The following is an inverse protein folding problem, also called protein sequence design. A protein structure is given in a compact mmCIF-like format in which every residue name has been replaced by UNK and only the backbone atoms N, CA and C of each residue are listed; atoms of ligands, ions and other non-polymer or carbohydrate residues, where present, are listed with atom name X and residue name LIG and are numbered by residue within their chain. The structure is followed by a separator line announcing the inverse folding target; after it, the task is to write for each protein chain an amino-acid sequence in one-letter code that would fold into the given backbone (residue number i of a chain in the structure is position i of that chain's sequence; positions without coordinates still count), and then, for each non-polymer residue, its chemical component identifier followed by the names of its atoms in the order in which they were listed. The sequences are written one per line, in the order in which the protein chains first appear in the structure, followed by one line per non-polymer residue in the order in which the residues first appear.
data_IF_094245418079
#
_entry.id   IF_094245418079
#
_cell.length_a   1.000
_cell.length_b   1.000
_cell.length_c   1.000
_cell.angle_alpha   90.00
_cell.angle_beta   90.00
_cell.angle_gamma   90.00
#
_symmetry.space_group_name_H-M   'P 1'
#
loop_
_entity.id
_entity.type
_entity.pdbx_description
1 polymer ?
#
# COMPACT_ATOMS: atom_id res chain seq x y z
N UNK A 1 -13.07 18.98 -9.86
CA UNK A 1 -13.96 20.15 -8.42
C UNK A 1 -13.10 19.36 -7.58
N UNK A 2 -11.90 19.24 -6.67
CA UNK A 2 -11.87 18.39 -5.55
C UNK A 2 -12.14 19.50 -4.57
N UNK A 3 -12.68 19.06 -3.60
CA UNK A 3 -13.75 19.80 -2.74
C UNK A 3 -12.24 19.86 -1.22
N UNK A 4 -11.49 21.19 -1.71
CA UNK A 4 -11.10 21.32 -0.80
C UNK A 4 -11.68 21.67 1.10
N UNK A 5 -12.22 20.91 1.76
CA UNK A 5 -12.78 20.93 3.27
C UNK A 5 -11.93 22.24 3.88
N UNK A 6 -12.65 23.65 4.23
CA UNK A 6 -12.25 24.58 5.24
C UNK A 6 -11.73 24.14 6.69
N UNK A 7 -10.37 24.11 6.20
CA UNK A 7 -9.99 23.29 7.72
C UNK A 7 -8.42 22.75 7.78
N UNK A 8 -7.73 22.91 6.38
CA UNK A 8 -6.70 21.71 6.47
C UNK A 8 -5.57 22.64 6.80
N UNK A 9 -5.86 24.08 7.04
CA UNK A 9 -4.48 24.81 6.73
C UNK A 9 -2.92 24.58 7.52
N UNK A 10 -3.38 23.53 8.47
CA UNK A 10 -1.80 22.89 9.64
C UNK A 10 -1.28 21.95 8.64
N UNK A 11 -0.53 22.18 7.81
CA UNK A 11 0.68 21.24 7.73
C UNK A 11 0.63 20.00 6.69
N UNK A 12 0.22 20.49 5.24
CA UNK A 12 0.20 19.98 3.73
C UNK A 12 1.12 19.53 3.59
N UNK A 13 2.36 20.03 3.63
CA UNK A 13 4.09 19.74 3.43
C UNK A 13 4.55 18.17 3.98
N UNK A 14 4.09 17.89 5.26
CA UNK A 14 4.59 16.05 5.50
C UNK A 14 3.52 15.37 5.43
N UNK A 15 2.42 15.60 4.71
CA UNK A 15 1.42 14.46 4.37
C UNK A 15 1.77 13.77 2.94
N UNK A 16 2.49 14.38 2.06
CA UNK A 16 2.33 14.04 0.47
C UNK A 16 3.65 13.57 -0.03
N UNK A 17 4.57 13.64 0.35
CA UNK A 17 6.02 12.74 0.38
C UNK A 17 6.69 11.66 0.69
N UNK A 18 6.79 11.00 0.29
CA UNK A 18 7.26 9.56 0.27
C UNK A 18 8.83 9.46 -0.70
N UNK A 19 10.15 9.62 -0.04
CA UNK A 19 11.44 10.03 -0.37
C UNK A 19 11.57 10.91 -1.17
N UNK A 20 10.92 12.20 -0.87
CA UNK A 20 11.09 13.08 -1.54
C UNK A 20 10.12 13.22 -2.73
N UNK A 21 9.47 12.36 -3.32
CA UNK A 21 8.20 12.34 -4.12
C UNK A 21 6.84 12.55 -3.25
N UNK A 22 6.20 13.21 -4.11
CA UNK A 22 4.85 12.85 -3.82
C UNK A 22 3.90 11.32 -4.16
N UNK A 23 2.83 11.43 -3.11
CA UNK A 23 2.38 10.01 -2.99
C UNK A 23 1.14 10.10 -4.16
N UNK A 24 1.08 10.82 -4.78
CA UNK A 24 0.32 10.34 -6.17
C UNK A 24 1.31 9.92 -7.20
N UNK A 25 2.12 10.28 -7.40
CA UNK A 25 3.56 10.15 -8.35
C UNK A 25 3.56 8.58 -8.20
N UNK A 26 3.74 7.94 -6.84
CA UNK A 26 4.19 6.16 -6.37
C UNK A 26 2.90 6.07 -6.75
N UNK A 27 1.45 6.56 -6.67
CA UNK A 27 0.30 5.78 -6.91
C UNK A 27 0.14 5.22 -8.50
N UNK A 28 0.24 6.28 -8.65
CA UNK A 28 0.69 6.13 -10.73
C UNK A 28 1.51 4.95 -11.20
N UNK A 29 2.72 5.15 -10.86
CA UNK A 29 4.00 4.01 -10.93
C UNK A 29 3.23 2.23 -10.10
N UNK A 30 2.58 2.44 -9.32
CA UNK A 30 1.71 1.13 -8.88
C UNK A 30 0.90 1.27 -9.82
N UNK A 31 -0.01 1.63 -10.16
CA UNK A 31 -1.06 1.56 -11.06
C UNK A 31 -0.68 0.82 -12.39
N UNK A 32 0.55 1.43 -12.96
CA UNK A 32 1.03 1.27 -14.25
C UNK A 32 1.93 -0.58 -14.31
N UNK A 33 2.37 -0.45 -12.80
CA UNK A 33 2.76 -1.80 -12.52
C UNK A 33 1.85 -2.82 -12.16
N UNK A 34 0.89 -2.65 -11.73
CA UNK A 34 -0.65 -3.31 -11.75
C UNK A 34 -1.23 -3.63 -12.92
N UNK A 35 -1.39 -2.74 -14.21
CA UNK A 35 -1.32 -2.94 -15.23
C UNK A 35 -0.79 -4.22 -16.04
N UNK A 36 0.07 -3.69 -16.12
CA UNK A 36 1.38 -4.73 -16.36
C UNK A 36 1.00 -6.54 -15.92
N UNK A 37 0.51 -6.42 -14.22
CA UNK A 37 0.41 -7.48 -14.12
C UNK A 37 -0.77 -8.16 -14.32
N UNK A 38 -1.76 -7.39 -14.50
CA UNK A 38 -3.00 -7.74 -15.78
C UNK A 38 -3.15 -8.08 -16.71
N UNK A 39 -2.16 -7.22 -17.44
CA UNK A 39 -2.20 -8.03 -18.99
C UNK A 39 -1.42 -9.57 -19.14
N UNK A 40 -0.32 -9.61 -18.14
CA UNK A 40 0.27 -11.01 -17.54
C UNK A 40 -1.05 -11.73 -17.77
N UNK A 41 -1.87 -12.11 -16.73
CA UNK A 41 -3.19 -12.72 -16.10
C UNK A 41 -3.90 -12.81 -17.07
N UNK A 42 -4.47 -11.59 -18.29
CA UNK A 42 -4.83 -12.08 -19.47
C UNK A 42 -4.35 -12.90 -19.98
N UNK A 43 -2.98 -13.04 -20.24
CA UNK A 43 -2.03 -13.81 -21.12
C UNK A 43 -1.21 -12.96 -22.21
N UNK A 44 -1.61 -11.98 -21.86
CA UNK A 44 -0.32 -11.21 -22.60
C UNK A 44 1.21 -11.41 -22.56
N UNK A 45 1.77 -11.38 -23.10
CA UNK A 45 3.48 -11.62 -22.77
C UNK A 45 3.57 -10.18 -22.72
N UNK A 46 3.57 -9.72 -21.24
CA UNK A 46 4.22 -8.63 -20.12
C UNK A 46 3.84 -9.37 -18.93
N UNK A 47 5.61 -8.94 -18.37
CA UNK A 47 5.50 -9.86 -16.93
C UNK A 47 6.58 -8.08 -16.21
N UNK A 48 5.98 -8.55 -14.94
CA UNK A 48 6.74 -7.20 -14.18
C UNK A 48 8.22 -8.05 -13.85
N UNK A 49 8.98 -7.09 -14.03
CA UNK A 49 10.69 -7.52 -14.50
C UNK A 49 10.95 -7.23 -12.51
N UNK A 50 12.49 -7.61 -12.64
CA UNK A 50 12.74 -7.52 -10.95
C UNK A 50 13.31 -6.22 -10.56
N UNK A 51 13.07 -5.42 -11.35
CA UNK A 51 13.31 -4.17 -10.83
C UNK A 51 12.55 -3.08 -10.27
N UNK A 52 11.20 -3.35 -11.17
CA UNK A 52 10.09 -3.11 -10.70
C UNK A 52 9.66 -3.30 -8.65
N UNK A 53 10.27 -4.94 -8.58
CA UNK A 53 9.99 -5.74 -7.30
C UNK A 53 11.21 -5.11 -6.33
N UNK A 54 12.30 -4.65 -6.97
CA UNK A 54 13.18 -4.04 -5.96
C UNK A 54 13.01 -2.65 -5.58
N UNK A 55 12.37 -1.26 -6.77
CA UNK A 55 11.55 -0.31 -6.68
C UNK A 55 11.15 -0.32 -5.43
N UNK A 56 9.68 -0.99 -5.07
CA UNK A 56 8.54 -0.96 -4.50
C UNK A 56 9.51 -1.59 -2.87
N UNK A 57 10.20 -2.54 -2.85
CA UNK A 57 11.30 -3.25 -1.60
C UNK A 57 11.79 -1.69 -1.26
N UNK A 58 12.51 -1.13 -1.84
CA UNK A 58 13.29 0.31 -1.66
C UNK A 58 12.43 1.22 -0.94
N UNK A 59 11.14 1.67 -1.82
CA UNK A 59 10.04 2.62 -1.10
C UNK A 59 9.54 2.48 0.35
N UNK A 60 8.86 0.59 0.70
CA UNK A 60 9.03 0.00 1.90
C UNK A 60 10.45 0.32 2.47
N UNK A 61 11.01 -0.13 2.65
CA UNK A 61 12.54 0.30 3.52
C UNK A 61 12.82 1.22 3.62
N UNK A 62 12.52 2.18 2.52
CA UNK A 62 12.26 4.20 3.33
C UNK A 62 11.38 4.53 4.14
N UNK A 63 10.14 4.01 4.06
CA UNK A 63 8.80 4.35 5.00
C UNK A 63 9.55 4.21 6.72
N UNK A 64 9.78 2.67 6.04
CA UNK A 64 10.10 1.50 7.52
C UNK A 64 11.28 2.07 8.54
N UNK A 65 12.28 2.74 7.60
CA UNK A 65 13.40 3.21 8.57
C UNK A 65 13.00 4.84 9.55
N UNK A 66 11.30 5.63 9.17
CA UNK A 66 10.98 6.17 9.49
C UNK A 66 10.26 6.21 10.54
N UNK A 67 9.24 4.83 10.61
CA UNK A 67 8.99 4.62 11.76
C UNK A 67 9.31 3.74 12.82
N UNK A 68 8.57 3.76 13.66
CA UNK A 68 8.75 2.93 15.35
C UNK A 68 8.53 1.82 14.87
N UNK A 69 9.62 0.51 15.25
CA UNK A 69 9.12 -1.24 14.96
C UNK A 69 8.28 -1.58 15.24
N UNK A 70 7.69 -2.38 14.83
CA UNK A 70 5.79 -2.84 14.30
C UNK A 70 6.55 -3.98 16.03
N UNK A 71 5.59 -3.56 16.59
CA UNK A 71 5.20 -4.55 18.20
C UNK A 71 3.94 -5.49 18.27
N UNK A 72 3.16 -5.05 17.47
CA UNK A 72 2.14 -6.10 17.75
C UNK A 72 1.26 -5.86 15.54
N UNK A 73 0.06 -6.93 15.67
CA UNK A 73 -0.91 -6.20 14.83
C UNK A 73 -1.51 -4.99 15.15
N UNK A 74 -1.51 -4.30 13.85
CA UNK A 74 -2.02 -3.16 13.62
C UNK A 74 -3.85 -3.03 13.73
N UNK A 75 -5.36 -2.92 14.31
CA UNK A 75 -6.27 -2.79 13.77
C UNK A 75 -6.25 -1.78 12.46
N UNK A 76 -7.25 -2.43 11.06
CA UNK A 76 -6.96 -1.64 10.24
C UNK A 76 -7.83 -0.05 10.01
N UNK A 77 -7.12 0.70 9.68
CA UNK A 77 -7.79 2.05 10.18
C UNK A 77 -7.17 2.83 11.03
N UNK A 78 -6.34 2.23 12.15
CA UNK A 78 -5.48 3.23 12.79
C UNK A 78 -6.53 2.81 14.81
N UNK A 79 -6.16 3.38 15.47
CA UNK A 79 -6.64 3.51 16.70
C UNK A 79 -7.67 4.21 16.47
N UNK A 80 -8.63 4.32 17.71
CA UNK A 80 -10.00 5.40 17.40
C UNK A 80 -9.65 6.96 18.35
N UNK A 81 -8.18 7.12 18.74
CA UNK A 81 -7.59 8.06 19.20
C UNK A 81 -7.10 8.76 18.26
N UNK A 82 -7.33 10.44 18.24
CA UNK A 82 -6.54 11.28 17.52
C UNK A 82 -7.67 11.79 16.50
N UNK A 83 -7.52 12.91 15.88
CA UNK A 83 -8.74 13.66 15.51
C UNK A 83 -9.01 13.08 13.97
N UNK A 84 -9.80 12.80 13.29
CA UNK A 84 -10.64 12.97 12.36
C UNK A 84 -9.52 13.68 10.65
N UNK A 85 -9.13 13.39 9.98
CA UNK A 85 -7.97 14.05 9.11
C UNK A 85 -8.65 12.97 7.64
N UNK A 86 -7.81 14.27 6.52
CA UNK A 86 -7.98 13.36 5.02
C UNK A 86 -6.63 12.03 5.29
N UNK A 87 -5.35 12.25 5.59
CA UNK A 87 -4.61 11.03 5.93
C UNK A 87 -4.80 9.80 6.59
N UNK A 88 -6.21 10.31 7.71
CA UNK A 88 -6.24 8.76 8.08
C UNK A 88 -7.70 8.35 7.51
N UNK A 89 -8.37 9.10 6.39
CA UNK A 89 -9.34 8.79 5.44
C UNK A 89 -8.43 7.88 4.61
N UNK A 90 -7.52 8.33 3.47
CA UNK A 90 -6.66 7.62 3.18
C UNK A 90 -5.86 6.44 3.52
N UNK A 91 -5.67 6.29 4.92
CA UNK A 91 -5.17 5.32 5.59
C UNK A 91 -5.94 3.94 5.35
N UNK A 92 -6.98 4.52 5.80
CA UNK A 92 -8.36 3.67 5.38
C UNK A 92 -8.66 2.93 4.76
N UNK A 93 -9.16 3.69 3.31
CA UNK A 93 -8.52 3.44 2.07
C UNK A 93 -8.00 2.30 1.84
N UNK A 94 -6.27 2.57 2.20
CA UNK A 94 -5.35 1.83 2.01
C UNK A 94 -5.01 0.75 2.45
N UNK A 95 -5.90 0.25 3.73
CA UNK A 95 -5.97 -0.86 4.46
C UNK A 95 -6.75 -1.61 3.54
N UNK A 96 -7.95 -0.82 3.07
CA UNK A 96 -9.16 -1.90 1.97
C UNK A 96 -8.60 -1.93 0.94
N UNK A 97 -7.72 -1.27 0.49
CA UNK A 97 -6.81 -1.63 -1.04
C UNK A 97 -6.15 -3.07 -0.84
N UNK A 98 -5.32 -3.24 0.32
CA UNK A 98 -4.57 -3.55 1.06
C UNK A 98 -5.56 -5.42 1.44
N UNK A 99 -6.45 -5.15 1.63
CA UNK A 99 -7.22 -6.65 1.68
C UNK A 99 -7.82 -6.78 0.16
N UNK A 100 -7.88 -6.09 -0.30
CA UNK A 100 -8.32 -6.53 -2.24
C UNK A 100 -7.30 -6.74 -2.54
N UNK A 101 -5.76 -6.11 -2.40
CA UNK A 101 -4.70 -6.84 -3.20
C UNK A 101 -4.37 -8.53 -2.67
N UNK A 102 -4.44 -8.48 -1.46
CA UNK A 102 -4.11 -9.74 -0.89
C UNK A 102 -5.33 -10.74 -1.53
N UNK A 103 -6.79 -10.17 -1.79
CA UNK A 103 -7.42 -11.35 -2.81
C UNK A 103 -7.03 -11.78 -3.86
N UNK A 104 -6.71 -10.60 -4.56
CA UNK A 104 -6.26 -10.70 -5.72
C UNK A 104 -4.56 -11.69 -6.00
N UNK A 105 -4.00 -11.98 -5.22
CA UNK A 105 -2.40 -12.50 -4.97
C UNK A 105 -3.75 -14.40 -4.85
N UNK A 106 -4.21 -14.32 -3.88
CA UNK A 106 -4.53 -15.47 -3.32
C UNK A 106 -5.51 -16.31 -5.12
N UNK A 107 -6.66 -15.48 -5.78
CA UNK A 107 -6.52 -15.88 -6.55
C UNK A 107 -6.14 -15.76 -7.84
N UNK A 108 -4.55 -15.25 -8.06
CA UNK A 108 -3.35 -15.63 -8.91
C UNK A 108 -3.04 -16.89 -8.55
N UNK A 109 -2.57 -17.17 -7.18
CA UNK A 109 -2.01 -18.45 -6.79
C UNK A 109 -2.95 -19.33 -6.91
N UNK A 110 -4.39 -19.60 -6.57
CA UNK A 110 -5.34 -20.49 -7.13
C UNK A 110 -5.37 -21.19 -8.53
N UNK A 111 -5.60 -19.86 -9.41
CA UNK A 111 -5.28 -20.21 -10.90
C UNK A 111 -3.91 -20.99 -10.92
N UNK A 112 -2.85 -20.26 -10.43
CA UNK A 112 -1.69 -21.12 -10.81
C UNK A 112 -1.87 -22.78 -10.20
N UNK A 113 -2.39 -23.03 -9.00
CA UNK A 113 -2.50 -24.86 -8.96
C UNK A 113 -3.21 -25.12 -9.45
N UNK A 114 -4.25 -24.47 -10.28
CA UNK A 114 -5.60 -25.87 -10.83
C UNK A 114 -4.49 -25.61 -12.01
N UNK A 115 -3.69 -25.12 -12.95
CA UNK A 115 -2.73 -25.06 -14.37
C UNK A 115 -3.63 -24.39 -14.94
N UNK A 116 -4.54 -23.13 -14.55
CA UNK A 116 -5.43 -22.14 -15.56
C UNK A 116 -4.58 -20.73 -16.21
N UNK A 117 -3.38 -20.60 -15.08
CA UNK A 117 -2.63 -19.20 -15.31
C UNK A 117 -0.96 -19.85 -15.34
N UNK A 118 -0.70 -19.58 -15.94
CA UNK A 118 0.86 -19.06 -15.98
C UNK A 118 1.51 -17.82 -15.70
N UNK A 119 1.90 -17.79 -14.54
CA UNK A 119 2.34 -16.45 -14.01
C UNK A 119 3.96 -16.21 -13.75
N UNK A 120 4.69 -15.03 -14.34
CA UNK A 120 6.15 -14.98 -13.89
C UNK A 120 6.57 -14.75 -12.28
N UNK A 121 7.54 -15.06 -11.98
CA UNK A 121 7.65 -14.87 -10.36
C UNK A 121 7.95 -13.57 -9.95
N UNK A 122 8.28 -12.28 -11.01
CA UNK A 122 8.12 -11.26 -11.05
C UNK A 122 7.08 -10.64 -10.49
N UNK A 123 5.65 -11.18 -11.20
CA UNK A 123 5.11 -10.40 -10.45
C UNK A 123 3.93 -10.91 -9.69
N UNK A 124 4.47 -12.38 -9.54
CA UNK A 124 4.14 -13.26 -7.94
C UNK A 124 4.95 -12.03 -7.03
N UNK A 125 5.98 -11.80 -6.89
CA UNK A 125 6.56 -10.95 -6.02
C UNK A 125 6.28 -9.67 -5.78
N UNK A 126 5.87 -9.03 -6.69
CA UNK A 126 5.13 -7.52 -6.93
C UNK A 126 4.10 -7.58 -6.06
N UNK A 127 3.13 -8.67 -6.17
CA UNK A 127 1.67 -8.51 -5.88
C UNK A 127 1.96 -8.91 -4.74
N UNK A 128 2.82 -9.50 -3.92
CA UNK A 128 3.24 -9.89 -2.49
C UNK A 128 3.51 -8.64 -1.75
N UNK A 129 4.58 -7.93 -2.20
CA UNK A 129 5.01 -6.62 -2.17
C UNK A 129 4.21 -5.62 -2.33
N UNK A 130 3.07 -5.70 -2.59
CA UNK A 130 2.05 -4.47 -3.20
C UNK A 130 1.11 -4.51 -1.22
N UNK A 131 1.14 -5.75 -0.98
CA UNK A 131 0.46 -5.95 -0.08
C UNK A 131 1.71 -4.97 1.43
N UNK A 132 2.42 -5.13 0.75
CA UNK A 132 3.62 -4.62 2.25
C UNK A 132 3.53 -3.41 2.16
N UNK A 133 3.82 -2.96 0.87
CA UNK A 133 3.88 -1.15 0.54
C UNK A 133 2.28 -1.03 1.03
N UNK A 134 1.45 -1.17 0.95
CA UNK A 134 0.05 -0.40 1.08
C UNK A 134 0.28 -0.59 2.92
N UNK A 135 0.37 -1.44 3.40
CA UNK A 135 0.91 -1.26 4.98
C UNK A 135 1.75 -0.59 5.21
N UNK A 136 2.94 -0.11 5.00
CA UNK A 136 3.56 0.36 5.22
C UNK A 136 3.03 1.94 5.58
N UNK A 137 2.50 2.28 4.00
CA UNK A 137 1.92 3.70 3.72
C UNK A 137 0.75 3.86 4.90
N UNK A 138 -0.10 2.77 4.98
CA UNK A 138 -0.68 2.76 6.08
C UNK A 138 -0.49 3.85 7.37
N UNK A 139 0.34 2.98 7.64
CA UNK A 139 1.39 3.28 9.07
C UNK A 139 1.99 4.36 9.07
N UNK A 140 2.75 5.01 8.07
CA UNK A 140 3.03 6.40 7.71
C UNK A 140 2.33 7.49 7.45
N UNK A 141 1.54 7.46 6.95
CA UNK A 141 -0.23 8.18 6.93
C UNK A 141 -0.52 8.64 8.26
N UNK A 142 -0.83 7.43 9.49
CA UNK A 142 -1.31 7.24 10.89
C UNK A 142 -0.37 8.02 11.47
N UNK A 143 1.27 7.67 11.62
CA UNK A 143 2.13 8.45 12.05
C UNK A 143 2.41 9.49 12.25
N UNK A 144 2.46 10.08 10.55
CA UNK A 144 2.44 11.57 10.59
C UNK A 144 1.42 12.52 11.21
N UNK A 145 -0.17 12.00 11.18
CA UNK A 145 -1.13 12.64 11.72
C UNK A 145 -1.02 12.43 13.59
N UNK A 146 -0.07 12.05 14.34
CA UNK A 146 0.19 11.26 15.54
C UNK A 146 -1.22 10.74 15.93
N UNK A 147 -1.60 9.46 15.00
CA UNK A 147 -2.26 8.61 15.17
C UNK A 147 -1.96 7.65 15.67
N UNK A 148 -1.90 6.60 17.17
CA UNK A 148 -1.42 5.70 17.75
C UNK A 148 -1.40 4.11 16.72
N UNK A 149 -0.83 3.33 16.66
CA UNK A 149 -1.16 2.22 16.50
C UNK A 149 -2.20 1.30 17.43
N UNK A 150 -2.94 0.86 17.29
CA UNK A 150 -3.74 0.24 17.91
C UNK A 150 -3.54 -1.49 17.76
N UNK A 151 -3.33 -2.41 18.99
CA UNK A 151 -3.69 -3.72 18.52
C UNK A 151 -4.72 -4.29 19.01
N UNK A 152 -5.25 -5.44 18.58
CA UNK A 152 -6.24 -6.24 18.87
C UNK A 152 -6.05 -6.55 20.10
N UNK A 153 -7.36 -6.65 21.24
CA UNK A 153 -8.12 -6.60 22.66
C UNK A 153 -7.94 -8.54 21.99
N UNK A 154 -7.02 -8.98 22.98
CA UNK A 154 -7.87 -10.38 23.32
C UNK A 154 -8.22 -10.77 24.17
N UNK A 155 -9.42 -10.70 24.69
CA UNK A 155 -10.20 -10.66 26.07
C UNK A 155 -11.07 -11.89 25.88
#
# INVERSE_FOLDING_TARGET
MWYTRKGDKGDTKTLREVRGAPLPALFHVVQENLFTAQAEIAGADKRIGSEKVKDIETVIAGIEKKLPPVKSFCIPGGSTKGKYSTARELAALLDIARAISRRAERRVIAGIEKKELKISAGTLAYLNRLSSLLYALVRFLNHNVGVPEAAPSYK
#
